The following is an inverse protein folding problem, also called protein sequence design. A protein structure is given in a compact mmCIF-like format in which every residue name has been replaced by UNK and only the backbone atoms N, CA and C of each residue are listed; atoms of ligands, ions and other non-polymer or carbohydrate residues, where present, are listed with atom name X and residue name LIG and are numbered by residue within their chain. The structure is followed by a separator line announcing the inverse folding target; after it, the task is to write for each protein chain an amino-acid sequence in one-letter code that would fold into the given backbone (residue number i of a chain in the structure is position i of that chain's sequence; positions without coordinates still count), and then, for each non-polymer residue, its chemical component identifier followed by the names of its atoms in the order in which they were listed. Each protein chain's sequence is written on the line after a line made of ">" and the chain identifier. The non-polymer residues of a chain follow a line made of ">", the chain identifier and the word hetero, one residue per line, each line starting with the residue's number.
data_IF_854807658515
#
_entry.id   IF_854807658515
#
_cell.length_a   1.000
_cell.length_b   1.000
_cell.length_c   1.000
_cell.angle_alpha   90.00
_cell.angle_beta   90.00
_cell.angle_gamma   90.00
#
_symmetry.space_group_name_H-M   'P 1'
#
loop_
_entity.id
_entity.type
_entity.pdbx_description
1 polymer ?
#
# COMPACT_ATOMS: atom_id res chain seq x y z
N UNK A 1 3.28 -15.68 -18.47
CA UNK A 1 4.72 -14.98 -18.20
C UNK A 1 4.63 -14.05 -19.24
N UNK A 2 4.30 -14.60 -20.55
CA UNK A 2 4.02 -13.22 -21.64
C UNK A 2 3.46 -12.02 -21.28
N UNK A 3 2.29 -12.20 -20.47
CA UNK A 3 1.58 -11.15 -19.98
C UNK A 3 2.01 -10.11 -19.10
N UNK A 4 3.43 -10.62 -18.60
CA UNK A 4 3.89 -9.27 -17.34
C UNK A 4 5.14 -8.84 -17.77
N UNK A 5 5.92 -9.64 -18.90
CA UNK A 5 7.08 -9.50 -19.59
C UNK A 5 8.65 -9.81 -18.37
N UNK A 6 7.80 -11.66 -18.18
CA UNK A 6 8.69 -11.82 -16.86
C UNK A 6 10.04 -12.99 -18.37
N UNK A 7 11.23 -12.37 -17.57
CA UNK A 7 12.87 -12.79 -18.13
C UNK A 7 12.97 -13.72 -17.03
N UNK A 8 13.96 -14.94 -16.97
CA UNK A 8 14.63 -15.35 -16.04
C UNK A 8 15.89 -15.65 -16.60
N UNK A 9 17.28 -15.67 -15.55
CA UNK A 9 18.15 -15.51 -16.23
C UNK A 9 18.45 -17.22 -16.64
N UNK A 10 18.24 -17.99 -15.89
CA UNK A 10 18.57 -19.73 -15.87
C UNK A 10 16.90 -20.45 -15.65
N UNK A 11 17.56 -21.90 -16.41
CA UNK A 11 16.69 -22.69 -16.08
C UNK A 11 16.17 -23.29 -14.59
N UNK A 12 17.26 -22.84 -13.86
CA UNK A 12 17.01 -23.32 -12.15
C UNK A 12 15.78 -22.28 -11.65
N UNK A 13 16.33 -21.45 -12.07
CA UNK A 13 14.96 -19.78 -11.65
C UNK A 13 13.83 -20.19 -12.43
N UNK A 14 13.81 -20.64 -13.69
CA UNK A 14 12.09 -20.47 -14.85
C UNK A 14 11.65 -21.88 -13.30
N UNK A 15 12.42 -22.86 -12.82
CA UNK A 15 11.50 -23.85 -12.17
C UNK A 15 10.95 -23.31 -10.74
N UNK A 16 11.83 -23.11 -9.99
CA UNK A 16 11.84 -21.87 -9.14
C UNK A 16 10.19 -21.27 -9.24
N UNK A 17 10.39 -20.60 -9.68
CA UNK A 17 9.76 -19.26 -10.24
C UNK A 17 8.26 -20.14 -10.30
N UNK A 18 8.37 -21.17 -11.16
CA UNK A 18 7.04 -22.04 -11.57
C UNK A 18 6.48 -22.90 -10.40
N UNK A 19 7.58 -23.32 -9.85
CA UNK A 19 6.89 -23.90 -8.31
C UNK A 19 5.96 -22.57 -7.60
N UNK A 20 6.33 -21.66 -7.09
CA UNK A 20 6.19 -21.03 -6.77
C UNK A 20 4.49 -20.22 -7.35
N UNK A 21 4.64 -20.40 -8.90
CA UNK A 21 3.16 -19.67 -9.24
C UNK A 21 2.35 -20.99 -8.81
N UNK A 22 2.15 -22.37 -9.30
CA UNK A 22 1.42 -23.26 -9.22
C UNK A 22 0.56 -22.77 -7.57
N UNK A 23 1.98 -23.22 -6.70
CA UNK A 23 1.13 -23.36 -4.83
C UNK A 23 0.44 -21.43 -4.85
N UNK A 24 0.73 -20.55 -5.61
CA UNK A 24 0.18 -19.69 -5.25
C UNK A 24 -1.40 -19.12 -6.13
N UNK A 25 -1.03 -19.89 -7.50
CA UNK A 25 -2.39 -20.76 -7.96
C UNK A 25 -3.71 -21.01 -7.55
N UNK A 26 -2.79 -22.49 -6.39
CA UNK A 26 -4.03 -22.71 -5.52
C UNK A 26 -4.52 -22.39 -4.53
N UNK A 27 -3.30 -21.48 -3.90
CA UNK A 27 -3.96 -20.53 -2.66
C UNK A 27 -4.88 -19.31 -3.26
N UNK A 28 -5.13 -19.16 -4.16
CA UNK A 28 -6.19 -18.12 -4.79
C UNK A 28 -7.14 -18.89 -4.86
N UNK A 29 -7.28 -19.96 -5.40
CA UNK A 29 -8.56 -20.62 -5.45
C UNK A 29 -9.06 -20.85 -4.00
N UNK A 30 -8.51 -21.77 -2.87
CA UNK A 30 -8.90 -21.76 -1.66
C UNK A 30 -9.20 -20.63 -1.02
N UNK A 31 -8.49 -19.26 -1.36
CA UNK A 31 -8.89 -18.18 -0.68
C UNK A 31 -10.09 -17.66 -1.82
N UNK A 32 -10.26 -17.92 -2.87
CA UNK A 32 -11.39 -17.18 -3.42
C UNK A 32 -12.60 -17.70 -2.72
N UNK A 33 -12.86 -19.54 -2.83
CA UNK A 33 -13.82 -20.29 -2.64
C UNK A 33 -14.61 -19.83 -0.52
N UNK A 34 -13.20 -19.79 -0.05
CA UNK A 34 -13.32 -19.19 1.42
C UNK A 34 -14.04 -17.68 1.34
N UNK A 35 -13.64 -17.19 0.60
CA UNK A 35 -14.12 -15.77 0.57
C UNK A 35 -15.72 -15.51 0.32
N UNK A 36 -16.63 -14.52 1.41
CA UNK A 36 -17.74 -14.36 0.65
C UNK A 36 -18.06 -13.06 0.77
N UNK A 37 -17.26 -12.90 -0.72
CA UNK A 37 -17.40 -11.94 -1.85
C UNK A 37 -16.61 -10.28 -1.52
N UNK A 38 -16.03 -10.35 -0.28
CA UNK A 38 -15.16 -9.18 0.17
C UNK A 38 -13.87 -8.74 -0.81
N UNK A 39 -13.62 -9.57 -1.70
CA UNK A 39 -12.52 -9.45 -2.55
C UNK A 39 -12.31 -10.75 -3.53
N UNK A 40 -11.96 -9.62 -4.79
CA UNK A 40 -11.41 -11.13 -6.07
C UNK A 40 -10.07 -11.17 -5.93
N UNK A 41 -9.81 -12.74 -6.00
CA UNK A 41 -8.00 -12.66 -6.08
C UNK A 41 -7.90 -13.06 -7.36
N UNK A 42 -6.82 -12.78 -7.91
CA UNK A 42 -6.10 -13.51 -9.36
C UNK A 42 -5.04 -13.29 -9.15
N UNK A 43 -4.24 -13.92 -10.36
CA UNK A 43 -2.96 -13.68 -10.63
C UNK A 43 -3.13 -12.28 -11.16
N UNK A 44 -1.50 -12.11 -10.93
CA UNK A 44 -0.74 -10.88 -10.95
C UNK A 44 0.70 -10.76 -11.55
N UNK A 45 1.70 -9.61 -11.93
CA UNK A 45 2.87 -10.07 -11.48
C UNK A 45 3.83 -10.44 -10.06
N UNK A 46 3.22 -10.50 -9.28
CA UNK A 46 3.90 -11.03 -8.49
C UNK A 46 3.46 -12.93 -7.93
N UNK A 47 2.68 -13.39 -8.87
CA UNK A 47 1.99 -14.66 -8.81
C UNK A 47 3.57 -15.43 -8.65
N UNK A 48 4.39 -15.60 -9.37
CA UNK A 48 5.90 -15.83 -9.50
C UNK A 48 7.02 -15.98 -7.96
N UNK A 49 6.40 -15.29 -7.19
CA UNK A 49 7.07 -14.53 -6.06
C UNK A 49 6.56 -15.59 -4.66
N UNK A 50 7.50 -15.89 -3.90
CA UNK A 50 7.73 -16.50 -2.66
C UNK A 50 7.12 -15.23 -1.69
N UNK A 51 6.53 -15.30 -0.70
CA UNK A 51 5.87 -14.55 0.84
C UNK A 51 7.23 -13.82 1.05
N UNK A 52 8.20 -14.13 1.35
CA UNK A 52 9.15 -13.82 1.98
C UNK A 52 10.20 -12.72 0.48
N UNK A 53 9.75 -13.28 -0.87
CA UNK A 53 10.83 -12.32 -1.35
C UNK A 53 9.60 -10.89 -2.07
N UNK A 54 8.33 -11.18 -1.82
CA UNK A 54 7.29 -10.51 -1.96
C UNK A 54 7.28 -9.29 -1.08
N UNK A 55 7.52 -9.41 0.52
CA UNK A 55 7.68 -8.83 1.44
C UNK A 55 9.01 -8.23 1.24
N UNK A 56 10.30 -7.98 0.76
CA UNK A 56 11.67 -7.33 0.18
C UNK A 56 10.99 -6.29 -0.64
N UNK A 57 10.50 -7.00 -1.61
CA UNK A 57 9.79 -5.84 -2.77
C UNK A 57 8.70 -5.04 -2.53
N UNK A 58 7.82 -5.40 -0.95
CA UNK A 58 6.61 -4.63 -0.99
C UNK A 58 7.22 -3.16 -0.38
N UNK A 59 8.77 -3.05 0.13
CA UNK A 59 9.54 -1.98 0.68
C UNK A 59 9.03 -1.77 1.59
N UNK A 60 8.25 -1.85 2.66
CA UNK A 60 7.95 -1.36 3.83
C UNK A 60 9.02 -1.55 4.86
N UNK A 61 9.81 -0.55 4.91
CA UNK A 61 10.70 -1.06 6.67
C UNK A 61 10.35 0.09 7.38
N UNK A 62 9.40 -1.06 8.45
CA UNK A 62 8.89 -0.91 9.32
C UNK A 62 9.96 -0.70 10.85
N UNK A 63 10.51 0.94 11.02
CA UNK A 63 11.46 1.23 11.85
C UNK A 63 10.43 1.23 13.33
N UNK A 64 10.01 0.15 14.28
CA UNK A 64 9.62 0.13 15.56
C UNK A 64 9.92 1.08 16.42
N UNK A 65 11.08 1.71 16.59
CA UNK A 65 11.49 2.62 17.38
C UNK A 65 10.58 4.10 17.24
N UNK A 66 10.74 4.04 15.74
CA UNK A 66 10.07 5.16 15.20
C UNK A 66 8.58 5.69 15.34
N UNK A 67 7.98 4.46 14.92
CA UNK A 67 6.87 4.19 15.36
C UNK A 67 6.29 4.28 16.97
N UNK A 68 6.84 4.02 17.85
CA UNK A 68 6.83 4.28 18.64
C UNK A 68 6.89 5.96 19.16
N UNK A 69 7.55 6.63 18.98
CA UNK A 69 7.89 8.19 18.70
C UNK A 69 6.87 8.91 18.03
N UNK A 70 5.96 8.33 17.18
CA UNK A 70 4.82 8.78 16.28
C UNK A 70 3.34 8.61 17.46
N UNK A 71 3.56 7.27 17.96
CA UNK A 71 2.17 6.85 18.92
C UNK A 71 2.06 8.14 19.71
N UNK A 72 3.75 8.65 20.28
CA UNK A 72 3.71 9.59 21.83
C UNK A 72 3.72 10.82 21.19
N UNK A 73 3.75 10.93 20.41
CA UNK A 73 3.68 12.48 19.64
C UNK A 73 2.16 12.30 18.72
N UNK A 74 1.30 11.50 18.57
CA UNK A 74 -0.22 11.73 18.20
C UNK A 74 -0.97 11.21 18.87
N UNK A 75 -1.06 10.56 20.06
CA UNK A 75 -1.46 10.03 21.19
C UNK A 75 -2.02 11.17 21.95
N UNK A 76 -1.68 12.32 21.63
CA UNK A 76 -2.47 13.36 21.99
C UNK A 76 -3.12 14.17 21.61
N UNK A 77 -3.60 13.81 20.74
CA UNK A 77 -4.66 14.57 19.58
C UNK A 77 -5.97 14.18 19.58
N UNK A 78 -6.24 13.15 20.26
CA UNK A 78 -7.76 12.38 19.99
C UNK A 78 -7.97 12.40 21.70
N UNK A 79 -7.26 12.86 23.08
CA UNK A 79 -8.39 13.11 24.30
C UNK A 79 -8.53 14.18 24.03
N UNK A 80 -9.96 14.83 24.20
CA UNK A 80 -10.95 15.66 24.23
C UNK A 80 -10.22 16.65 26.18
N UNK A 81 -9.52 17.33 25.41
CA UNK A 81 -8.73 18.09 26.78
C UNK A 81 -10.06 19.00 27.15
N UNK A 82 -10.45 18.97 28.20
CA UNK A 82 -11.61 19.89 29.00
C UNK A 82 -11.24 21.35 29.46
N UNK A 83 -10.63 21.70 29.02
CA UNK A 83 -9.70 22.94 29.58
C UNK A 83 -9.28 23.60 28.58
N UNK A 84 -9.48 23.91 27.18
CA UNK A 84 -9.36 24.60 25.99
C UNK A 84 -9.68 25.98 26.00
N UNK A 85 -9.15 26.81 25.56
CA UNK A 85 -9.18 28.57 25.99
C UNK A 85 -10.25 28.78 25.04
N UNK A 86 -10.83 29.93 25.09
CA UNK A 86 -12.06 30.06 24.19
C UNK A 86 -11.94 30.16 22.44
N UNK A 87 -10.79 30.70 22.32
CA UNK A 87 -9.83 30.40 21.06
C UNK A 87 -10.02 29.48 20.22
N UNK A 88 -9.55 28.33 21.34
CA UNK A 88 -9.23 27.12 20.83
C UNK A 88 -11.41 26.41 20.83
N UNK A 89 -11.62 26.60 21.62
CA UNK A 89 -12.87 26.57 21.59
C UNK A 89 -13.72 26.72 20.10
N UNK A 90 -13.33 27.93 19.67
CA UNK A 90 -13.61 28.25 18.09
C UNK A 90 -13.26 27.04 17.13
N UNK A 91 -11.78 27.53 16.87
CA UNK A 91 -10.87 26.17 16.04
C UNK A 91 -11.81 25.14 16.51
N UNK A 92 -11.85 24.36 17.54
CA UNK A 92 -12.67 23.27 17.60
C UNK A 92 -13.92 22.90 17.01
N UNK A 93 -14.92 24.24 17.17
CA UNK A 93 -16.14 24.12 17.15
C UNK A 93 -16.55 24.26 15.51
N UNK A 94 -15.29 24.85 15.17
CA UNK A 94 -15.17 25.13 13.52
C UNK A 94 -14.67 23.26 12.79
N UNK A 95 -13.67 22.40 13.74
CA UNK A 95 -13.60 21.01 12.89
C UNK A 95 -14.34 19.83 13.96
N UNK A 96 -15.17 20.39 14.34
CA UNK A 96 -16.51 19.22 14.99
C UNK A 96 -17.72 19.64 14.13
N UNK A 97 -17.93 20.58 13.72
CA UNK A 97 -19.18 20.74 12.20
C UNK A 97 -18.77 20.35 11.23
N UNK A 98 -17.60 19.23 11.04
CA UNK A 98 -16.96 18.28 9.92
C UNK A 98 -17.60 17.15 9.54
N UNK A 99 -17.95 16.94 11.26
CA UNK A 99 -18.96 15.17 11.12
C UNK A 99 -20.67 15.14 10.59
N UNK A 100 -21.20 16.74 10.22
CA UNK A 100 -22.41 16.84 9.70
C UNK A 100 -21.98 16.88 8.43
N UNK A 101 -20.84 16.82 7.89
CA UNK A 101 -20.64 17.09 6.14
C UNK A 101 -20.42 16.19 5.89
N UNK A 102 -19.81 15.28 6.22
CA UNK A 102 -18.87 14.08 5.79
C UNK A 102 -19.51 13.49 4.41
N UNK A 103 -19.08 13.44 3.42
CA UNK A 103 -19.49 12.60 2.27
C UNK A 103 -19.70 11.31 2.38
N UNK A 104 -20.78 10.28 2.14
CA UNK A 104 -21.05 8.70 2.03
C UNK A 104 -19.93 8.27 1.27
N UNK A 105 -19.64 8.72 0.33
CA UNK A 105 -18.42 8.55 -0.12
C UNK A 105 -17.33 9.55 -0.72
N UNK A 106 -16.08 9.57 -0.44
CA UNK A 106 -14.92 10.05 -0.83
C UNK A 106 -14.03 9.85 -1.81
N UNK A 107 -13.94 9.78 -2.92
CA UNK A 107 -12.92 9.59 -3.99
C UNK A 107 -11.65 10.95 -4.43
N UNK A 108 -10.62 10.80 -4.15
CA UNK A 108 -9.46 11.91 -4.26
C UNK A 108 -9.20 12.08 -5.35
N UNK A 109 -9.43 11.14 -6.50
CA UNK A 109 -9.50 10.98 -8.14
C UNK A 109 -9.82 11.41 -8.78
N UNK A 110 -11.40 11.67 -7.97
CA UNK A 110 -12.59 12.66 -8.45
C UNK A 110 -12.02 14.28 -8.69
N UNK A 111 -11.40 14.58 -7.88
CA UNK A 111 -10.67 15.61 -7.30
C UNK A 111 -9.32 16.60 -8.09
N UNK A 112 -8.60 15.23 -8.30
CA UNK A 112 -7.68 15.08 -9.54
C UNK A 112 -6.10 15.40 -8.79
N UNK A 113 -6.51 15.19 -7.58
CA UNK A 113 -5.19 15.69 -6.41
C UNK A 113 -4.14 14.39 -6.58
N UNK A 114 -4.87 13.27 -6.75
CA UNK A 114 -3.94 11.83 -7.34
C UNK A 114 -3.43 11.91 -8.70
N UNK A 115 -1.86 11.82 -8.04
CA UNK A 115 -1.32 11.60 -9.77
C UNK A 115 -1.47 10.43 -10.27
N UNK A 116 -1.22 10.26 -11.54
CA UNK A 116 -0.61 8.39 -12.00
C UNK A 116 0.23 7.53 -11.56
N UNK A 117 -0.34 6.50 -11.51
CA UNK A 117 0.18 5.47 -10.91
C UNK A 117 2.24 5.16 -11.26
N UNK A 118 2.82 5.88 -10.26
CA UNK A 118 4.60 5.33 -10.95
C UNK A 118 4.11 4.22 -10.03
N UNK A 119 4.43 2.73 -11.05
CA UNK A 119 5.18 1.31 -10.99
C UNK A 119 6.29 1.71 -10.79
N UNK A 120 7.24 1.64 -9.31
CA UNK A 120 8.24 2.03 -8.66
C UNK A 120 9.06 1.76 -9.93
N UNK A 121 9.78 3.06 -10.45
CA UNK A 121 10.69 3.00 -11.29
C UNK A 121 12.23 2.86 -10.92
N UNK A 122 12.56 1.71 -10.64
CA UNK A 122 14.09 1.49 -10.63
C UNK A 122 14.94 2.48 -11.28
N UNK A 123 15.55 3.09 -10.60
CA UNK A 123 16.57 4.26 -11.08
C UNK A 123 16.62 4.17 -12.89
N UNK A 124 16.76 4.76 -13.81
CA UNK A 124 16.98 5.06 -14.76
C UNK A 124 18.80 5.66 -14.45
N UNK A 125 19.63 5.22 -14.59
CA UNK A 125 21.11 5.58 -14.57
C UNK A 125 20.89 6.67 -15.50
N UNK A 126 21.16 8.20 -14.45
CA UNK A 126 21.18 9.20 -15.60
C UNK A 126 22.86 8.86 -16.60
N UNK A 127 22.97 8.75 -17.71
CA UNK A 127 23.82 8.76 -19.13
C UNK A 127 24.08 10.08 -19.50
N UNK A 128 24.55 10.73 -18.45
CA UNK A 128 25.19 12.21 -19.34
C UNK A 128 26.15 12.13 -20.42
N UNK A 129 25.47 11.91 -21.28
CA UNK A 129 26.80 12.03 -22.40
C UNK A 129 26.97 13.69 -22.49
N UNK A 130 28.30 13.78 -21.82
CA UNK A 130 29.10 14.98 -22.45
C UNK A 130 29.53 15.39 -24.09
N UNK A 131 28.85 16.25 -24.80
CA UNK A 131 29.35 16.89 -25.68
C UNK A 131 30.69 17.09 -25.91
#
# INVERSE_FOLDING_TARGET
>A
MRDHDKVYDSEDELFQRNENFIANVDLVEDISIADRGTARYGINKFSDLSAEELQQRAGLNINWKGIRVLKDNFGSSLQEDNNRTELEKQSVNTAINWKKREPKSLDWRDKGVISKNLSTVTNPTRVVRVA
#
